data_IF_827363638957
#
_entry.id   IF_827363638957
#
_cell.length_a   1.000
_cell.length_b   1.000
_cell.length_c   1.000
_cell.angle_alpha   90.00
_cell.angle_beta   90.00
_cell.angle_gamma   90.00
#
_symmetry.space_group_name_H-M   'P 1'
#
loop_
_entity.id
_entity.type
_entity.pdbx_description
1 polymer ?
#
# COMPACT_ATOMS: atom_id res chain seq x y z
N UNK A 1 -12.65 71.40 0.76
CA UNK A 1 -12.61 70.49 -0.11
C UNK A 1 -11.96 68.98 -0.11
N UNK A 2 -11.65 68.93 1.09
CA UNK A 2 -9.87 67.47 1.40
C UNK A 2 -10.90 66.74 2.59
N UNK A 3 -11.89 66.57 3.28
CA UNK A 3 -11.92 65.89 3.79
C UNK A 3 -12.60 64.18 3.62
N UNK A 4 -13.31 64.54 1.83
CA UNK A 4 -13.73 63.09 1.55
C UNK A 4 -12.30 62.68 0.22
N UNK A 5 -11.31 62.91 0.40
CA UNK A 5 -10.29 62.44 -0.37
C UNK A 5 -9.23 61.34 0.71
N UNK A 6 -9.57 61.94 2.10
CA UNK A 6 -8.91 60.81 2.54
C UNK A 6 -9.36 59.52 3.23
N UNK A 7 -10.74 59.34 3.02
CA UNK A 7 -11.64 58.20 3.41
C UNK A 7 -11.15 57.06 2.47
N UNK A 8 -10.89 57.25 0.84
CA UNK A 8 -10.81 56.36 0.35
C UNK A 8 -9.49 56.12 -0.16
N UNK A 9 -7.86 56.35 0.91
CA UNK A 9 -6.75 55.74 0.49
C UNK A 9 -6.70 54.59 1.92
N UNK A 10 -7.80 54.38 2.61
CA UNK A 10 -7.54 53.82 3.82
C UNK A 10 -8.58 52.59 3.82
N UNK A 11 -9.10 52.59 2.76
CA UNK A 11 -10.14 51.60 2.80
C UNK A 11 -9.41 50.46 1.49
N UNK A 12 -8.34 50.91 0.37
CA UNK A 12 -7.40 50.34 -0.29
C UNK A 12 -6.77 49.15 0.26
N UNK A 13 -6.22 50.10 1.36
CA UNK A 13 -5.04 49.11 2.08
C UNK A 13 -5.54 47.99 3.29
N UNK A 14 -6.63 47.70 3.66
CA UNK A 14 -7.45 46.41 4.49
C UNK A 14 -8.00 45.56 3.67
N UNK A 15 -8.08 46.08 1.82
CA UNK A 15 -8.51 44.92 1.13
C UNK A 15 -7.16 44.20 0.67
N UNK A 16 -6.20 44.97 0.82
CA UNK A 16 -4.57 44.32 0.33
C UNK A 16 -4.14 43.23 1.41
N UNK A 17 -4.33 43.44 2.60
CA UNK A 17 -4.10 42.36 3.49
C UNK A 17 -4.89 41.11 3.95
N UNK A 18 -5.68 41.23 3.21
CA UNK A 18 -6.59 40.09 3.56
C UNK A 18 -6.18 39.30 2.37
N UNK A 19 -5.81 39.78 1.53
CA UNK A 19 -5.20 38.60 0.29
C UNK A 19 -4.10 38.19 0.53
N UNK A 20 -3.08 38.85 1.20
CA UNK A 20 -1.27 37.83 1.42
C UNK A 20 -1.65 36.82 2.50
N UNK A 21 -2.24 37.45 3.53
CA UNK A 21 -3.21 36.08 4.48
C UNK A 21 -3.76 34.90 3.79
N UNK A 22 -4.35 35.33 2.87
CA UNK A 22 -4.79 33.95 2.13
C UNK A 22 -3.90 32.82 0.85
N UNK A 23 -2.78 33.27 0.85
CA UNK A 23 -1.34 33.07 0.17
C UNK A 23 -1.00 32.41 1.34
N UNK A 24 -0.54 32.43 2.17
CA UNK A 24 0.37 31.98 2.78
C UNK A 24 -0.24 29.74 3.12
N UNK A 25 -1.01 29.84 2.24
CA UNK A 25 -1.75 28.26 2.34
C UNK A 25 -0.64 27.48 2.45
N UNK A 26 0.46 27.21 2.38
CA UNK A 26 1.75 25.92 3.11
C UNK A 26 1.84 26.11 4.26
N UNK A 27 0.05 26.10 4.91
CA UNK A 27 0.37 25.64 6.72
C UNK A 27 0.56 24.96 7.19
N UNK A 28 1.84 24.70 8.04
CA UNK A 28 2.28 23.98 8.88
C UNK A 28 0.72 24.23 10.09
N UNK A 29 0.39 22.69 10.59
CA UNK A 29 -0.81 22.46 11.01
C UNK A 29 -0.03 23.15 12.88
N UNK A 30 -1.24 23.75 13.67
CA UNK A 30 -1.24 24.60 15.04
C UNK A 30 -0.70 23.83 15.64
N UNK A 31 0.09 23.59 16.63
CA UNK A 31 0.48 23.04 17.79
C UNK A 31 -0.66 22.60 18.67
N UNK A 32 -2.18 23.56 18.59
CA UNK A 32 -3.35 23.14 19.40
C UNK A 32 -3.87 22.02 18.37
N UNK A 33 -3.78 22.16 16.94
CA UNK A 33 -4.11 20.88 15.94
C UNK A 33 -3.77 19.63 15.79
N UNK A 34 -2.21 19.86 16.52
CA UNK A 34 -1.59 18.73 16.46
C UNK A 34 -1.76 17.68 17.84
N UNK A 35 -2.02 18.73 18.86
CA UNK A 35 -2.55 18.20 20.14
C UNK A 35 -3.80 17.50 20.59
N UNK A 36 -4.60 17.87 19.35
CA UNK A 36 -6.38 17.35 19.41
C UNK A 36 -6.06 16.24 18.38
N UNK A 37 -5.07 15.86 17.46
CA UNK A 37 -4.92 14.38 16.22
C UNK A 37 -4.47 13.87 16.67
N UNK A 38 -3.45 14.00 17.67
CA UNK A 38 -1.99 13.42 18.16
C UNK A 38 -1.69 12.96 17.25
N UNK A 39 -0.37 11.87 17.35
CA UNK A 39 0.46 11.19 16.50
C UNK A 39 0.04 10.46 15.44
N UNK A 40 0.43 11.02 14.65
CA UNK A 40 0.20 9.93 13.09
C UNK A 40 0.80 8.69 12.86
N UNK A 41 -0.15 7.66 12.84
CA UNK A 41 0.40 6.36 12.84
C UNK A 41 -0.22 6.08 11.59
N UNK A 42 0.82 5.55 10.76
CA UNK A 42 0.97 4.64 9.28
C UNK A 42 0.49 3.49 9.55
N UNK A 43 -0.54 2.94 8.84
CA UNK A 43 -1.56 1.64 8.85
C UNK A 43 -0.70 1.11 7.85
N UNK A 44 -0.27 -0.41 7.72
CA UNK A 44 0.09 -1.16 6.91
C UNK A 44 -0.74 -2.13 6.63
N UNK A 45 -1.55 -1.94 4.92
CA UNK A 45 -2.36 -3.59 4.85
C UNK A 45 -1.48 -4.52 5.14
N UNK A 46 -2.44 -5.84 6.13
CA UNK A 46 -2.00 -6.95 5.56
C UNK A 46 -1.57 -7.82 4.69
N UNK A 47 -0.45 -8.66 4.64
CA UNK A 47 -0.06 -9.65 3.67
C UNK A 47 -0.49 -10.71 4.28
N UNK A 48 -2.32 -10.85 3.16
CA UNK A 48 -2.83 -12.08 3.92
C UNK A 48 -2.97 -12.76 2.21
N UNK A 49 -2.53 -13.52 2.01
CA UNK A 49 -2.54 -14.29 0.25
C UNK A 49 -3.83 -15.60 0.57
N UNK A 50 -4.06 -15.69 1.78
CA UNK A 50 -5.33 -16.57 1.61
C UNK A 50 -6.30 -16.08 2.80
N UNK A 51 -6.78 -14.91 2.76
CA UNK A 51 -7.83 -13.78 3.19
C UNK A 51 -8.20 -14.66 4.83
N UNK A 52 -6.89 -14.61 5.33
CA UNK A 52 -6.85 -14.69 7.25
C UNK A 52 -7.16 -16.55 7.12
N UNK A 53 -6.90 -17.52 5.88
CA UNK A 53 -7.19 -18.68 6.59
C UNK A 53 -5.88 -19.08 6.50
N UNK A 54 -5.52 -20.17 7.47
CA UNK A 54 -3.59 -20.64 7.73
C UNK A 54 -3.56 -21.33 6.45
N UNK A 55 -4.60 -22.00 6.22
CA UNK A 55 -4.58 -23.52 4.58
C UNK A 55 -5.65 -22.92 4.00
N UNK A 56 -5.27 -23.35 2.70
CA UNK A 56 -6.56 -23.23 1.19
C UNK A 56 -5.68 -24.62 0.39
N UNK A 57 -7.42 -25.23 -0.16
CA UNK A 57 -7.21 -26.03 -1.63
C UNK A 57 -7.35 -25.37 -2.52
N UNK A 58 -6.71 -25.87 -3.22
CA UNK A 58 -6.02 -25.43 -4.75
C UNK A 58 -5.64 -26.17 -5.93
N UNK A 59 -5.96 -26.28 -6.97
CA UNK A 59 -5.63 -26.84 -8.50
C UNK A 59 -4.48 -26.45 -8.94
N UNK A 60 -3.49 -27.28 -9.11
CA UNK A 60 -2.08 -26.69 -9.72
C UNK A 60 -2.72 -26.86 -11.68
N UNK A 61 -2.00 -25.35 -12.23
CA UNK A 61 -2.45 -25.26 -13.16
C UNK A 61 -1.14 -25.34 -13.63
N UNK A 62 -0.06 -25.04 -13.38
CA UNK A 62 1.14 -25.53 -14.33
C UNK A 62 2.27 -25.41 -13.41
N UNK A 63 3.15 -26.23 -13.58
CA UNK A 63 4.60 -26.37 -12.98
C UNK A 63 5.43 -25.15 -13.45
N UNK A 64 6.36 -24.46 -12.54
CA UNK A 64 7.56 -23.40 -13.44
C UNK A 64 8.49 -23.27 -12.13
N UNK A 65 9.52 -22.44 -12.92
CA UNK A 65 10.80 -22.46 -12.47
C UNK A 65 11.03 -20.78 -11.94
N UNK A 66 11.48 -20.60 -10.79
CA UNK A 66 11.52 -19.24 -10.41
C UNK A 66 13.02 -18.80 -10.15
N UNK A 67 13.79 -17.76 -10.77
CA UNK A 67 15.12 -17.63 -9.98
C UNK A 67 14.75 -16.55 -8.95
N UNK A 68 15.55 -16.78 -7.65
CA UNK A 68 15.71 -15.84 -6.06
C UNK A 68 15.90 -15.08 -7.16
N UNK A 69 16.10 -13.40 -6.23
CA UNK A 69 16.84 -12.12 -6.03
C UNK A 69 18.44 -12.13 -5.70
N UNK A 70 19.05 -11.54 -6.31
CA UNK A 70 20.51 -11.54 -6.11
C UNK A 70 20.88 -11.30 -4.38
N UNK A 71 21.18 -11.62 -3.56
CA UNK A 71 22.76 -12.38 -3.85
C UNK A 71 22.66 -13.85 -4.16
N UNK A 72 21.06 -14.06 -4.02
CA UNK A 72 21.37 -16.17 -4.51
C UNK A 72 21.05 -16.66 -5.89
N UNK A 73 22.35 -17.65 -6.11
CA UNK A 73 21.76 -18.01 -7.10
C UNK A 73 21.13 -19.65 -7.02
N UNK A 74 19.77 -19.75 -7.85
CA UNK A 74 19.13 -21.25 -7.69
C UNK A 74 18.03 -21.31 -8.19
N UNK A 75 17.87 -22.73 -8.88
CA UNK A 75 16.23 -23.18 -9.08
C UNK A 75 15.03 -23.26 -8.34
N UNK A 76 14.37 -22.31 -8.40
CA UNK A 76 13.03 -22.23 -7.12
C UNK A 76 12.37 -22.78 -7.58
N UNK A 77 11.91 -24.87 -7.48
CA UNK A 77 10.66 -25.58 -8.04
C UNK A 77 9.40 -24.86 -7.36
N UNK A 78 8.13 -24.29 -8.06
CA UNK A 78 7.36 -23.39 -7.56
C UNK A 78 5.70 -24.11 -8.46
N UNK A 79 5.03 -23.79 -8.42
CA UNK A 79 3.33 -24.23 -9.37
C UNK A 79 2.95 -22.35 -9.17
N UNK A 80 1.71 -22.67 -10.05
CA UNK A 80 0.73 -21.68 -10.58
C UNK A 80 -0.27 -22.55 -9.87
N UNK A 81 -1.02 -22.31 -8.64
CA UNK A 81 -1.98 -22.56 -8.41
C UNK A 81 -3.54 -21.94 -8.28
N UNK A 82 -4.68 -22.19 -8.35
CA UNK A 82 -5.85 -21.96 -8.51
C UNK A 82 -6.59 -22.38 -7.48
N UNK A 83 -7.19 -21.61 -5.97
CA UNK A 83 -7.58 -21.81 -4.95
C UNK A 83 -9.46 -22.29 -5.55
N UNK A 84 -9.75 -22.07 -4.26
CA UNK A 84 -11.06 -23.04 -4.26
C UNK A 84 -12.04 -21.02 -3.65
N UNK A 85 -11.30 -20.28 -4.21
CA UNK A 85 -11.89 -18.60 -3.98
C UNK A 85 -11.70 -18.18 -5.08
N UNK A 86 -11.26 -19.02 -6.26
CA UNK A 86 -10.78 -18.68 -7.23
C UNK A 86 -9.70 -17.77 -7.76
N UNK A 87 -9.01 -17.24 -6.68
CA UNK A 87 -7.75 -16.39 -6.96
C UNK A 87 -6.31 -17.35 -7.83
N UNK A 88 -5.71 -16.65 -8.31
CA UNK A 88 -4.35 -17.63 -9.04
C UNK A 88 -3.50 -16.93 -8.06
N UNK A 89 -2.64 -18.25 -7.63
CA UNK A 89 -1.32 -17.50 -7.19
C UNK A 89 -0.29 -18.33 -7.28
N UNK A 90 1.11 -17.86 -6.88
CA UNK A 90 2.29 -19.10 -7.29
C UNK A 90 2.87 -19.42 -5.65
N UNK A 91 2.85 -20.83 -5.48
CA UNK A 91 3.16 -21.70 -4.19
C UNK A 91 4.75 -22.07 -4.59
N UNK A 92 5.37 -22.24 -3.72
CA UNK A 92 6.65 -22.43 -3.10
C UNK A 92 6.08 -24.03 -3.17
N UNK A 93 7.26 -24.90 -3.85
CA UNK A 93 7.27 -26.45 -3.14
C UNK A 93 8.42 -26.68 -2.17
N UNK A 94 8.05 -27.42 -1.19
CA UNK A 94 9.66 -27.62 -0.23
C UNK A 94 10.08 -28.68 -0.34
N UNK A 95 11.23 -29.29 -0.02
CA UNK A 95 11.69 -30.36 -0.57
C UNK A 95 12.27 -30.21 -1.72
N UNK A 96 13.38 -31.51 -1.69
CA UNK A 96 13.85 -32.01 -3.19
C UNK A 96 13.04 -32.81 -3.90
N UNK A 97 12.87 -32.18 -5.23
CA UNK A 97 11.96 -33.31 -6.05
C UNK A 97 10.15 -33.05 -5.75
N UNK A 98 9.60 -33.46 -6.85
CA UNK A 98 7.87 -33.45 -6.81
C UNK A 98 7.52 -34.30 -8.18
N UNK A 99 6.55 -34.87 -7.65
CA UNK A 99 5.95 -35.43 -8.94
C UNK A 99 4.28 -34.63 -9.15
N UNK A 100 4.27 -33.26 -9.23
CA UNK A 100 3.14 -32.77 -9.50
C UNK A 100 2.86 -32.08 -10.74
N UNK A 101 1.83 -32.96 -11.43
CA UNK A 101 1.09 -32.30 -12.32
C UNK A 101 0.25 -31.36 -12.68
N UNK A 102 -0.66 -30.96 -14.06
CA UNK A 102 -1.48 -30.02 -13.56
C UNK A 102 -2.61 -31.12 -13.12
N UNK A 103 -3.90 -30.20 -12.74
CA UNK A 103 -5.04 -30.72 -12.43
C UNK A 103 -4.67 -31.04 -10.73
N UNK A 104 -3.44 -31.63 -10.44
CA UNK A 104 -2.94 -32.22 -9.18
C UNK A 104 -3.93 -31.34 -7.95
N UNK A 105 -4.56 -32.15 -7.02
CA UNK A 105 -4.87 -31.23 -5.99
C UNK A 105 -3.98 -31.24 -5.04
N UNK A 106 -3.90 -29.93 -4.21
CA UNK A 106 -3.16 -29.87 -3.15
C UNK A 106 -3.79 -28.79 -2.30
N UNK A 107 -3.12 -28.77 -1.01
CA UNK A 107 -3.38 -27.91 0.30
C UNK A 107 -2.01 -26.80 0.17
N UNK A 108 -2.39 -25.45 0.17
CA UNK A 108 -1.35 -24.67 0.44
C UNK A 108 -1.50 -23.83 1.90
N UNK A 109 -0.47 -23.85 2.13
CA UNK A 109 -0.24 -23.12 3.47
C UNK A 109 0.16 -21.38 3.14
N UNK A 110 -0.50 -20.84 4.24
CA UNK A 110 0.81 -19.11 4.38
C UNK A 110 2.01 -19.23 4.53
N UNK A 111 2.60 -18.79 3.60
CA UNK A 111 3.85 -18.71 3.87
C UNK A 111 4.68 -17.53 2.75
N UNK A 112 6.17 -17.30 3.45
CA UNK A 112 6.79 -16.24 2.23
C UNK A 112 8.23 -17.18 2.15
N UNK A 113 8.03 -17.01 1.11
CA UNK A 113 9.79 -17.15 0.57
C UNK A 113 10.79 -16.38 0.64
N UNK A 114 11.75 -16.00 1.03
CA UNK A 114 13.00 -15.31 0.74
C UNK A 114 13.72 -14.63 -0.41
#
# INVERSE_FOLDING_TARGET
MNFLRQTLSLTKSIAGEAFSSFLQRGTMATLNQMHRTGPHFKIRPPRQPLDGKPFAKGVVLKTLIKKPKKPNSANRKCVLVRLSTGKELVAYIPGIGHNLQEHNIVLVRVGRCQ
#
